data_IF_510570395141
#
_entry.id   IF_510570395141
#
_cell.length_a   1.000
_cell.length_b   1.000
_cell.length_c   1.000
_cell.angle_alpha   90.00
_cell.angle_beta   90.00
_cell.angle_gamma   90.00
#
_symmetry.space_group_name_H-M   'P 1'
#
loop_
_entity.id
_entity.type
_entity.pdbx_description
1 polymer ?
#
# COMPACT_ATOMS: atom_id res chain seq x y z
N UNK A 1 18.95 40.67 18.54
CA UNK A 1 19.21 41.79 17.52
C UNK A 1 19.38 40.28 16.34
N UNK A 2 19.01 40.94 15.22
CA UNK A 2 19.35 40.27 13.94
C UNK A 2 21.17 39.97 13.77
N UNK A 3 22.00 39.55 12.81
CA UNK A 3 21.97 38.46 11.86
C UNK A 3 23.27 37.89 11.20
N UNK A 4 23.21 37.43 10.30
CA UNK A 4 24.09 36.92 8.91
C UNK A 4 25.12 35.96 9.46
N UNK A 5 25.82 35.27 9.17
CA UNK A 5 26.02 34.33 7.20
C UNK A 5 27.02 32.99 7.65
N UNK A 6 26.99 32.04 7.04
CA UNK A 6 25.98 31.19 6.26
C UNK A 6 26.41 30.15 5.38
N UNK A 7 26.03 28.61 5.26
CA UNK A 7 26.97 28.08 4.69
C UNK A 7 25.22 26.93 3.81
N UNK A 8 25.43 26.54 2.56
CA UNK A 8 24.93 25.86 1.50
C UNK A 8 25.65 24.66 1.61
N UNK A 9 24.18 23.80 1.33
CA UNK A 9 24.48 22.46 1.07
C UNK A 9 22.97 21.76 0.34
N UNK A 10 23.27 22.39 -0.88
CA UNK A 10 22.07 21.88 -1.51
C UNK A 10 21.97 20.20 -2.02
N UNK A 11 20.94 19.49 -1.34
CA UNK A 11 20.77 18.25 -1.66
C UNK A 11 18.47 18.06 -1.84
N UNK A 12 18.55 17.78 -3.75
CA UNK A 12 17.09 18.11 -4.24
C UNK A 12 16.33 17.24 -3.26
N UNK A 13 15.46 17.71 -2.75
CA UNK A 13 13.74 17.75 -2.93
C UNK A 13 13.38 16.39 -2.81
N UNK A 14 14.22 15.59 -1.62
CA UNK A 14 13.53 14.31 -0.91
C UNK A 14 12.23 14.47 -0.18
N UNK A 15 11.32 14.95 -1.02
CA UNK A 15 9.64 15.14 -1.34
C UNK A 15 9.48 13.76 -0.83
N UNK A 16 9.22 13.28 0.64
CA UNK A 16 8.54 12.40 1.32
C UNK A 16 7.46 12.26 0.83
N UNK A 17 7.11 11.34 -0.29
CA UNK A 17 5.60 11.08 -1.29
C UNK A 17 4.71 10.36 0.59
N UNK A 18 3.64 11.89 0.30
CA UNK A 18 2.80 11.45 0.90
C UNK A 18 2.38 9.99 0.89
N UNK A 19 2.54 9.14 1.25
CA UNK A 19 2.19 7.60 1.43
C UNK A 19 0.77 8.21 1.55
N UNK A 20 -0.05 7.68 0.13
CA UNK A 20 -1.75 7.93 0.19
C UNK A 20 -2.65 7.21 0.82
N UNK A 21 -2.67 7.91 1.70
CA UNK A 21 -3.66 7.21 2.86
C UNK A 21 -5.18 6.25 2.30
N UNK A 22 -4.98 5.19 2.14
CA UNK A 22 -6.15 5.01 0.99
C UNK A 22 -7.10 4.15 2.58
N UNK A 23 -8.12 4.28 2.32
CA UNK A 23 -9.08 3.83 3.52
C UNK A 23 -9.62 2.46 2.79
N UNK A 24 -9.88 1.65 3.96
CA UNK A 24 -10.57 0.52 3.35
C UNK A 24 -11.99 0.72 1.89
N UNK A 25 -12.66 1.48 2.55
CA UNK A 25 -13.55 1.82 1.40
C UNK A 25 -13.65 2.60 0.20
N UNK A 26 -12.43 3.27 0.13
CA UNK A 26 -11.49 3.72 -1.09
C UNK A 26 -11.22 2.45 -1.68
N UNK A 27 -10.60 0.84 -1.15
CA UNK A 27 -9.93 -0.25 -2.09
C UNK A 27 -11.39 -0.93 -2.22
N UNK A 28 -12.10 -0.88 -1.36
CA UNK A 28 -13.52 -1.50 -1.68
C UNK A 28 -14.41 -1.11 -3.15
N UNK A 29 -13.98 0.22 -2.85
CA UNK A 29 -14.69 0.77 -4.32
C UNK A 29 -14.02 0.97 -5.59
N UNK A 30 -12.39 0.85 -5.18
CA UNK A 30 -11.94 0.87 -6.27
C UNK A 30 -11.77 -0.96 -7.19
N UNK A 31 -12.42 -2.13 -6.45
CA UNK A 31 -12.22 -3.37 -6.66
C UNK A 31 -13.34 -3.41 -7.08
N UNK A 32 -14.57 -2.76 -7.18
CA UNK A 32 -15.76 -3.26 -6.92
C UNK A 32 -16.85 -4.47 -5.94
N UNK A 33 -16.36 -4.12 -4.72
CA UNK A 33 -16.50 -5.07 -3.78
C UNK A 33 -15.22 -6.32 -3.78
N UNK A 34 -14.24 -6.31 -4.32
CA UNK A 34 -13.34 -7.18 -4.49
C UNK A 34 -13.45 -8.51 -5.39
N UNK A 35 -14.63 -7.57 -6.63
CA UNK A 35 -14.83 -9.18 -7.45
C UNK A 35 -14.65 -9.74 -7.98
N UNK A 36 -14.95 -11.05 -7.99
CA UNK A 36 -14.27 -12.04 -9.00
C UNK A 36 -13.64 -11.90 -10.60
N UNK A 37 -14.26 -11.16 -11.22
CA UNK A 37 -14.02 -10.61 -12.60
C UNK A 37 -12.80 -9.58 -12.45
N UNK A 38 -12.31 -9.14 -11.12
CA UNK A 38 -11.14 -8.17 -11.22
C UNK A 38 -9.68 -9.55 -10.44
N UNK A 39 -10.16 -9.94 -10.03
CA UNK A 39 -9.10 -11.03 -9.55
C UNK A 39 -8.12 -11.43 -10.53
N UNK A 40 -6.74 -10.49 -9.93
CA UNK A 40 -5.69 -11.15 -10.96
C UNK A 40 -4.87 -12.83 -10.57
N UNK A 41 -5.23 -12.78 -9.43
CA UNK A 41 -4.63 -14.14 -8.56
C UNK A 41 -4.33 -14.45 -7.16
N UNK A 42 -4.27 -15.62 -6.60
CA UNK A 42 -4.52 -16.21 -6.02
C UNK A 42 -3.32 -16.61 -5.10
N UNK A 43 -2.52 -16.37 -4.02
CA UNK A 43 -1.40 -17.51 -3.78
C UNK A 43 -1.55 -17.24 -1.82
N UNK A 44 -0.65 -18.24 -1.25
CA UNK A 44 -0.40 -18.15 -0.02
C UNK A 44 -0.52 -17.36 1.15
N UNK A 45 -0.46 -16.28 0.39
CA UNK A 45 -0.29 -15.07 1.80
C UNK A 45 -1.81 -14.17 1.22
N UNK A 46 -2.64 -14.70 0.37
CA UNK A 46 -4.45 -14.07 -0.11
C UNK A 46 -4.18 -13.99 -1.03
N UNK A 47 -4.93 -12.95 -1.82
CA UNK A 47 -5.66 -12.34 -3.39
C UNK A 47 -5.47 -11.02 -3.96
N UNK A 48 -4.83 -11.15 -4.96
CA UNK A 48 -4.44 -9.91 -5.84
C UNK A 48 -5.69 -9.36 -6.56
N UNK A 49 -6.19 -8.13 -6.41
CA UNK A 49 -7.14 -7.92 -7.69
C UNK A 49 -6.68 -6.21 -8.23
N UNK A 50 -7.31 -6.54 -9.39
CA UNK A 50 -7.45 -5.43 -10.22
C UNK A 50 -7.93 -3.74 -9.13
N UNK A 51 -7.93 -2.99 -9.52
CA UNK A 51 -8.47 -1.83 -9.25
C UNK A 51 -8.17 -0.42 -9.47
N UNK A 52 -8.92 0.04 -9.18
CA UNK A 52 -8.97 1.94 -10.08
C UNK A 52 -9.30 3.15 -8.25
N UNK A 53 -7.81 3.63 -8.62
CA UNK A 53 -7.60 4.83 -7.45
C UNK A 53 -7.72 5.78 -7.89
N UNK A 54 -8.38 7.33 -7.42
CA UNK A 54 -8.47 8.18 -8.36
C UNK A 54 -7.67 8.28 -9.86
N UNK A 55 -8.32 7.80 -10.86
CA UNK A 55 -7.92 7.51 -12.03
C UNK A 55 -6.87 6.51 -12.30
N UNK A 56 -6.09 6.12 -11.30
CA UNK A 56 -4.83 5.48 -11.84
C UNK A 56 -5.00 3.55 -11.23
N UNK A 57 -4.67 2.87 -12.29
CA UNK A 57 -4.86 1.46 -12.33
C UNK A 57 -4.25 0.50 -11.37
N UNK A 58 -4.48 -0.38 -10.13
CA UNK A 58 -3.32 -0.38 -9.11
C UNK A 58 -3.86 -2.14 -9.08
N UNK A 59 -2.86 -2.78 -8.60
CA UNK A 59 -3.34 -4.13 -7.73
C UNK A 59 -3.34 -3.81 -6.38
N UNK A 60 -4.52 -4.58 -5.95
CA UNK A 60 -4.89 -4.27 -4.60
C UNK A 60 -4.10 -6.01 -3.75
N UNK A 61 -3.57 -6.09 -2.64
CA UNK A 61 -3.38 -7.42 -2.02
C UNK A 61 -4.41 -7.76 -0.93
N UNK A 62 -5.48 -8.33 -1.25
CA UNK A 62 -6.12 -8.53 0.17
C UNK A 62 -5.41 -9.73 0.58
N UNK A 63 -4.72 -9.67 2.41
CA UNK A 63 -4.30 -10.64 3.26
C UNK A 63 -5.16 -11.91 3.36
N UNK A 64 -4.81 -13.05 3.34
CA UNK A 64 -5.71 -14.16 4.09
C UNK A 64 -5.30 -14.56 5.48
N UNK A 65 -5.84 -13.58 6.06
CA UNK A 65 -6.14 -13.78 7.88
C UNK A 65 -6.05 -15.31 8.37
N UNK A 66 -6.00 -16.56 7.50
CA UNK A 66 -5.87 -17.75 8.30
C UNK A 66 -4.55 -18.18 7.69
N UNK A 67 -3.68 -17.65 7.08
CA UNK A 67 -2.33 -18.02 6.13
C UNK A 67 -1.30 -18.01 7.99
N UNK A 68 -0.84 -18.79 8.18
CA UNK A 68 0.30 -18.88 9.02
C UNK A 68 1.45 -17.87 8.87
N UNK A 69 1.43 -17.07 10.34
CA UNK A 69 2.05 -15.72 9.83
C UNK A 69 1.63 -14.98 9.15
N UNK A 70 0.30 -14.69 9.07
CA UNK A 70 0.00 -13.40 7.89
C UNK A 70 0.75 -12.20 8.20
N UNK A 71 0.63 -11.73 9.31
CA UNK A 71 0.60 -10.55 10.54
C UNK A 71 2.05 -10.31 9.94
N UNK A 72 3.43 -11.19 10.15
CA UNK A 72 4.43 -11.16 10.00
C UNK A 72 5.24 -10.99 8.65
N UNK A 73 4.44 -11.88 7.68
CA UNK A 73 4.20 -11.81 6.15
C UNK A 73 4.12 -9.97 5.60
N UNK A 74 2.81 -9.73 6.48
CA UNK A 74 2.53 -8.34 5.88
C UNK A 74 3.42 -7.16 5.94
N UNK A 75 3.95 -7.29 7.38
CA UNK A 75 4.79 -6.18 7.72
C UNK A 75 6.02 -6.02 6.99
N UNK A 76 6.42 -7.52 7.08
CA UNK A 76 7.95 -7.51 6.09
C UNK A 76 7.77 -7.18 4.59
N UNK A 77 6.96 -7.67 3.82
CA UNK A 77 6.43 -7.41 2.38
C UNK A 77 6.03 -6.22 2.20
N UNK A 78 5.60 -5.33 3.52
CA UNK A 78 5.25 -3.73 3.54
C UNK A 78 6.56 -2.99 3.61
N UNK A 79 7.76 -3.11 4.55
CA UNK A 79 9.02 -3.07 4.57
C UNK A 79 9.68 -3.03 3.74
N UNK A 80 9.70 -4.45 2.87
CA UNK A 80 10.73 -4.53 1.83
C UNK A 80 10.19 -3.66 0.76
N UNK A 81 9.01 -3.39 -0.05
CA UNK A 81 8.60 -2.84 -0.62
C UNK A 81 8.36 -1.25 -0.63
N UNK A 82 8.28 -0.46 0.65
CA UNK A 82 8.37 1.15 1.02
C UNK A 82 10.00 0.83 0.77
N UNK A 83 10.85 0.29 1.37
CA UNK A 83 12.40 0.80 0.96
C UNK A 83 13.04 0.48 0.00
N UNK A 84 12.91 -0.75 -0.80
CA UNK A 84 12.89 -0.70 -2.20
C UNK A 84 12.52 0.20 -3.11
N UNK A 85 13.35 1.26 -4.04
CA UNK A 85 12.97 1.45 -5.16
C UNK A 85 14.04 1.21 -6.23
N UNK A 86 13.51 0.61 -7.19
CA UNK A 86 14.19 0.04 -8.61
C UNK A 86 12.96 -0.02 -9.72
N UNK A 87 13.56 0.60 -11.09
CA UNK A 87 12.90 0.21 -11.74
C UNK A 87 11.87 -0.89 -12.73
N UNK A 88 12.78 -1.97 -12.02
CA UNK A 88 11.96 -3.46 -12.42
C UNK A 88 11.65 -3.86 -11.16
N UNK A 89 11.03 -3.12 -9.88
CA UNK A 89 10.69 -3.54 -8.57
C UNK A 89 9.24 -2.80 -8.40
N UNK A 90 7.87 -3.66 -8.26
CA UNK A 90 6.82 -3.10 -8.15
C UNK A 90 7.14 -1.90 -6.54
N UNK A 91 6.57 -0.90 -6.77
CA UNK A 91 6.57 0.53 -5.71
C UNK A 91 5.18 0.27 -4.75
N UNK A 92 5.45 0.02 -3.34
CA UNK A 92 4.42 0.68 -2.30
C UNK A 92 3.79 1.51 -2.56
N UNK A 93 2.67 1.70 -3.13
CA UNK A 93 1.52 2.88 -2.71
C UNK A 93 1.53 3.19 -1.66
N UNK A 94 0.86 2.27 -0.78
CA UNK A 94 0.16 1.69 0.72
C UNK A 94 -0.07 0.96 1.06
N UNK A 95 -0.27 0.88 2.42
CA UNK A 95 -0.65 -0.56 2.92
C UNK A 95 -2.50 0.07 3.86
N UNK A 96 -3.27 -0.80 3.87
CA UNK A 96 -4.34 -0.66 5.01
C UNK A 96 -4.26 -1.73 5.54
N UNK A 97 -4.37 -1.19 7.26
CA UNK A 97 -4.72 -2.09 8.38
C UNK A 97 -6.19 -1.63 8.93
N UNK A 98 -7.05 -2.13 8.79
CA UNK A 98 -8.62 -1.38 8.62
C UNK A 98 -9.64 -2.72 9.31
N UNK A 99 -10.91 -2.44 9.90
CA UNK A 99 -11.66 -3.01 10.22
C UNK A 99 -12.70 -3.09 8.91
N UNK A 100 -13.21 -4.28 8.32
CA UNK A 100 -14.52 -4.33 7.60
C UNK A 100 -15.87 -3.85 8.12
N UNK A 101 -17.12 -3.90 7.25
CA UNK A 101 -18.08 -3.73 7.39
C UNK A 101 -18.99 -4.61 8.40
N UNK A 102 -17.95 -5.86 8.40
CA UNK A 102 -18.39 -6.76 9.47
C UNK A 102 -18.01 -6.79 10.89
N UNK A 103 -17.14 -5.77 10.73
CA UNK A 103 -16.22 -5.90 12.10
C UNK A 103 -15.39 -6.96 12.03
N UNK A 104 -14.71 -7.38 11.33
CA UNK A 104 -13.29 -8.62 10.86
C UNK A 104 -12.52 -7.47 10.39
N UNK A 105 -11.05 -7.52 11.06
CA UNK A 105 -9.61 -7.55 10.43
C UNK A 105 -9.67 -7.39 8.71
N UNK A 106 -9.08 -6.41 8.34
CA UNK A 106 -8.49 -6.08 7.35
C UNK A 106 -7.36 -5.66 6.98
N UNK A 107 -6.56 -6.45 6.15
CA UNK A 107 -5.17 -5.95 6.05
C UNK A 107 -4.79 -5.89 4.52
N UNK A 108 -4.13 -5.38 3.65
CA UNK A 108 -4.09 -4.87 2.55
C UNK A 108 -2.83 -3.74 2.21
N UNK A 109 -2.05 -3.94 0.94
CA UNK A 109 -1.39 -3.74 0.43
C UNK A 109 -1.01 -3.29 -1.32
#
# INVERSE_FOLDING_TARGET
>A
KKSITSTSSSSPLLLKEPFMNVSYDELRRATENFNPTNLLGVGSFGSVFKGVIRGVDVAVKVIDLKANGYYKGFIAECDALRNVRHRNLVKLITSCSSIDFKNTEFLAL
#
